data_IF_324224672224
#
_entry.id   IF_324224672224
#
_cell.length_a   1.000
_cell.length_b   1.000
_cell.length_c   1.000
_cell.angle_alpha   90.00
_cell.angle_beta   90.00
_cell.angle_gamma   90.00
#
_symmetry.space_group_name_H-M   'P 1'
#
loop_
_entity.id
_entity.type
_entity.pdbx_description
1 polymer ?
#
# COMPACT_ATOMS: atom_id res chain seq x y z
N UNK A 1 9.29 15.17 -3.75
CA UNK A 1 8.80 13.85 -2.79
C UNK A 1 7.73 13.13 -3.81
N UNK A 2 7.66 11.67 -3.53
CA UNK A 2 6.88 10.73 -3.70
C UNK A 2 5.28 10.92 -3.09
N UNK A 3 5.53 11.27 -1.71
CA UNK A 3 4.73 11.02 -1.05
C UNK A 3 4.52 12.44 -0.08
N UNK A 4 3.55 13.12 0.19
CA UNK A 4 3.13 13.96 1.06
C UNK A 4 3.37 13.68 2.40
N UNK A 5 3.82 14.59 3.34
CA UNK A 5 4.54 14.45 4.67
C UNK A 5 3.79 13.87 5.92
N UNK A 6 4.46 13.10 6.22
CA UNK A 6 3.46 11.94 7.41
C UNK A 6 2.87 12.98 8.71
N UNK A 7 1.80 12.65 8.89
CA UNK A 7 1.40 13.60 10.55
C UNK A 7 2.38 13.23 11.23
N UNK A 8 2.16 14.56 11.90
CA UNK A 8 3.21 14.79 13.17
C UNK A 8 2.58 13.35 14.34
N UNK A 9 3.11 12.85 15.09
CA UNK A 9 2.57 12.22 16.09
C UNK A 9 3.14 10.80 16.57
N UNK A 10 2.99 10.07 17.39
CA UNK A 10 2.69 8.40 17.35
C UNK A 10 1.58 8.33 17.77
N UNK A 11 0.73 7.08 16.93
CA UNK A 11 -0.30 6.47 16.17
C UNK A 11 -0.52 5.14 16.91
N UNK A 12 -1.61 4.83 17.57
CA UNK A 12 -1.89 3.18 18.34
C UNK A 12 -2.56 2.51 17.33
N UNK A 13 -3.36 3.98 16.04
CA UNK A 13 -3.86 2.21 15.01
C UNK A 13 -3.18 3.36 13.82
N UNK A 14 -3.05 2.73 12.73
CA UNK A 14 -2.66 3.08 11.15
C UNK A 14 -3.40 2.52 10.77
N UNK A 15 -4.10 2.83 9.47
CA UNK A 15 -4.96 2.25 8.18
C UNK A 15 -4.20 3.12 7.25
N UNK A 16 -3.54 1.96 6.21
CA UNK A 16 -2.72 1.95 5.08
C UNK A 16 -3.79 1.60 3.86
N UNK A 17 -3.23 2.23 2.53
CA UNK A 17 -4.17 1.67 1.27
C UNK A 17 -3.01 2.18 0.18
N UNK A 18 -2.18 1.23 0.24
CA UNK A 18 -0.98 1.55 -0.38
C UNK A 18 -1.22 1.34 -2.25
N UNK A 19 -1.10 2.49 -3.34
CA UNK A 19 -1.39 2.33 -4.11
C UNK A 19 -0.24 1.37 -5.31
N UNK A 20 -0.60 0.18 -5.23
CA UNK A 20 -0.19 -0.67 -5.24
C UNK A 20 0.08 -1.08 -7.03
N UNK A 21 1.32 -0.84 -7.90
CA UNK A 21 1.57 -1.55 -9.20
C UNK A 21 1.62 -2.82 -9.64
N UNK A 22 0.38 -3.05 -10.75
CA UNK A 22 0.29 -3.96 -11.10
C UNK A 22 1.11 -4.99 -11.89
N UNK A 23 2.18 -3.67 -12.28
CA UNK A 23 3.51 -4.25 -13.44
C UNK A 23 2.71 -4.27 -15.01
N UNK A 24 1.85 -3.47 -15.16
CA UNK A 24 0.79 -3.49 -16.11
C UNK A 24 -0.41 -4.88 -16.73
N UNK A 25 -0.55 -5.51 -15.22
CA UNK A 25 -1.72 -6.18 -15.28
C UNK A 25 -2.57 -5.46 -15.26
N UNK A 26 -4.15 -5.59 -16.07
CA UNK A 26 -5.10 -5.09 -15.99
C UNK A 26 -5.48 -6.00 -14.99
N UNK A 27 -6.60 -4.85 -13.99
CA UNK A 27 -7.91 -5.76 -13.29
C UNK A 27 -8.77 -6.13 -14.02
N UNK A 28 -8.89 -7.68 -13.54
CA UNK A 28 -10.28 -8.24 -14.31
C UNK A 28 -11.67 -7.69 -14.10
N UNK A 29 -12.52 -7.52 -14.96
CA UNK A 29 -13.99 -7.00 -14.83
C UNK A 29 -14.69 -8.04 -14.55
N UNK A 30 -14.55 -9.55 -14.57
CA UNK A 30 -15.22 -10.03 -14.84
C UNK A 30 -15.79 -10.84 -16.15
N UNK A 31 -16.97 -11.55 -16.48
CA UNK A 31 -17.21 -11.98 -17.82
C UNK A 31 -18.07 -11.30 -18.56
N UNK A 32 -17.73 -10.59 -19.44
CA UNK A 32 -18.19 -10.01 -20.11
C UNK A 32 -17.60 -8.55 -20.44
N UNK A 33 -16.49 -8.21 -20.03
CA UNK A 33 -15.77 -6.93 -19.68
C UNK A 33 -14.10 -7.28 -20.23
N UNK A 34 -13.51 -6.54 -20.91
CA UNK A 34 -11.84 -6.80 -21.34
C UNK A 34 -11.27 -6.26 -19.71
N UNK A 35 -12.08 -5.28 -18.94
CA UNK A 35 -11.12 -4.56 -17.79
C UNK A 35 -11.64 -3.59 -16.89
N UNK A 36 -11.45 -3.51 -15.76
CA UNK A 36 -12.33 -2.78 -15.26
C UNK A 36 -11.77 -1.20 -15.44
N UNK A 37 -10.99 -0.63 -15.81
CA UNK A 37 -10.38 0.35 -15.95
C UNK A 37 -9.34 0.26 -14.86
N UNK A 38 -8.18 -0.85 -14.75
CA UNK A 38 -7.55 -1.26 -13.89
C UNK A 38 -6.97 0.83 -12.86
N UNK A 39 -6.38 0.50 -11.93
CA UNK A 39 -5.85 1.19 -10.90
C UNK A 39 -5.46 2.64 -11.52
N UNK A 40 -4.18 2.35 -12.38
CA UNK A 40 -3.64 3.12 -13.29
C UNK A 40 -4.43 4.37 -13.70
N UNK A 41 -5.53 4.15 -14.41
CA UNK A 41 -6.69 4.97 -15.11
C UNK A 41 -7.05 5.85 -13.91
N UNK A 42 -7.22 5.72 -13.02
CA UNK A 42 -7.60 6.42 -11.61
C UNK A 42 -6.84 7.58 -10.76
N UNK A 43 -5.29 6.96 -10.54
CA UNK A 43 -4.20 7.36 -9.77
C UNK A 43 -3.39 6.81 -10.12
N UNK A 44 -2.52 7.49 -9.76
CA UNK A 44 -0.76 6.54 -9.76
C UNK A 44 -0.38 5.57 -9.12
N UNK A 45 -0.18 4.37 -9.58
CA UNK A 45 0.70 3.57 -8.94
C UNK A 45 1.77 3.79 -8.35
N UNK A 46 2.66 2.50 -7.68
CA UNK A 46 3.45 2.86 -6.87
C UNK A 46 4.51 1.59 -6.96
N UNK A 47 5.70 1.39 -7.45
CA UNK A 47 6.38 -0.02 -7.07
C UNK A 47 6.67 -0.55 -5.49
N UNK A 48 6.62 -1.49 -4.86
CA UNK A 48 6.62 -1.62 -3.73
C UNK A 48 8.21 -1.37 -3.22
N UNK A 49 9.50 -1.12 -3.76
CA UNK A 49 10.83 -0.64 -3.62
C UNK A 49 10.65 0.71 -3.16
N UNK A 50 9.55 1.55 -3.53
CA UNK A 50 9.36 3.09 -3.20
C UNK A 50 8.41 3.30 -1.87
N UNK A 51 7.43 2.12 -1.79
CA UNK A 51 6.48 2.02 -0.54
C UNK A 51 7.50 1.99 0.49
N UNK A 52 7.87 0.83 0.97
CA UNK A 52 9.20 0.47 1.72
C UNK A 52 10.22 1.68 1.87
N UNK A 53 9.92 3.09 1.47
CA UNK A 53 10.76 3.97 1.15
C UNK A 53 10.05 4.86 2.67
N UNK A 54 8.75 5.04 2.65
CA UNK A 54 8.26 5.34 3.36
C UNK A 54 8.62 5.17 4.95
N UNK A 55 8.71 6.22 5.88
CA UNK A 55 9.45 6.50 7.72
C UNK A 55 8.68 6.08 8.13
N UNK A 56 7.33 5.02 8.10
CA UNK A 56 5.90 5.07 8.84
C UNK A 56 6.44 4.86 10.18
N UNK A 57 7.62 3.75 10.20
CA UNK A 57 8.30 3.96 12.04
C UNK A 57 7.90 5.23 12.58
N UNK A 58 8.48 6.04 11.94
CA UNK A 58 8.71 7.45 13.13
C UNK A 58 7.42 7.84 13.36
N UNK A 59 5.89 7.49 12.87
CA UNK A 59 4.78 7.43 13.56
C UNK A 59 3.92 6.75 14.12
N UNK A 60 4.57 5.33 13.83
CA UNK A 60 4.27 4.32 15.00
C UNK A 60 4.91 4.54 16.32
N UNK A 61 3.34 4.17 17.15
CA UNK A 61 3.62 4.26 18.34
C UNK A 61 4.33 2.98 18.36
N UNK A 62 4.69 2.42 20.21
CA UNK A 62 5.41 1.17 20.45
C UNK A 62 4.67 -0.49 20.28
N UNK A 63 3.61 -0.14 20.40
CA UNK A 63 2.37 -0.97 20.70
C UNK A 63 1.22 -0.48 19.54
N UNK A 64 1.39 -0.55 18.87
CA UNK A 64 0.45 -0.24 17.64
C UNK A 64 -0.13 -1.27 16.53
N UNK A 65 -1.71 -1.04 16.53
CA UNK A 65 -1.84 -2.23 14.67
C UNK A 65 -1.81 -1.19 13.32
N UNK A 66 -1.70 -2.05 12.76
CA UNK A 66 -1.48 -1.64 11.41
C UNK A 66 -2.63 -2.31 10.57
N UNK A 67 -3.59 -1.45 10.00
CA UNK A 67 -4.75 -2.33 9.17
C UNK A 67 -4.04 -1.58 7.54
N UNK A 68 -3.70 -2.96 6.87
CA UNK A 68 -2.89 -2.60 5.98
C UNK A 68 -3.83 -3.19 4.24
N UNK A 69 -4.67 -2.15 3.29
CA UNK A 69 -5.19 -3.10 2.76
C UNK A 69 -4.58 -3.71 1.34
N UNK A 70 -4.96 -4.94 1.03
CA UNK A 70 -4.36 -5.57 -0.26
C UNK A 70 -5.05 -6.28 -1.03
N UNK A 71 -5.51 -6.21 -2.47
CA UNK A 71 -6.03 -7.23 -3.10
C UNK A 71 -4.70 -8.34 -3.45
N UNK A 72 -6.09 -9.74 -3.65
CA UNK A 72 -5.07 -11.01 -3.52
C UNK A 72 -3.85 -11.21 -4.05
N UNK A 73 -3.66 -10.30 -5.28
CA UNK A 73 -2.08 -10.27 -6.03
C UNK A 73 -1.30 -9.74 -5.23
N UNK A 74 -1.20 -9.08 -4.58
CA UNK A 74 0.14 -8.19 -3.96
C UNK A 74 -0.54 -8.52 -2.20
N UNK A 75 -1.09 -10.00 -1.86
CA UNK A 75 -0.96 -10.10 -0.22
C UNK A 75 0.36 -10.17 0.46
N UNK A 76 1.24 -10.52 -0.45
CA UNK A 76 2.63 -11.13 -0.23
C UNK A 76 3.83 -9.99 0.13
N UNK A 77 3.33 -9.40 -1.15
CA UNK A 77 4.21 -7.72 -0.98
C UNK A 77 3.42 -7.16 -0.24
N UNK A 78 2.09 -7.15 0.37
CA UNK A 78 1.79 -6.22 2.16
C UNK A 78 2.20 -6.74 3.03
N UNK A 79 2.24 -8.06 2.95
CA UNK A 79 3.34 -8.65 3.96
C UNK A 79 4.07 -8.46 4.30
N UNK A 80 5.55 -8.29 3.16
CA UNK A 80 6.98 -7.55 3.01
C UNK A 80 7.13 -6.39 3.39
N UNK A 81 6.05 -5.23 3.27
CA UNK A 81 5.69 -4.05 3.19
C UNK A 81 5.39 -3.54 4.65
N UNK A 82 4.47 -4.35 5.07
CA UNK A 82 4.46 -4.58 6.80
C UNK A 82 5.84 -4.26 7.70
N UNK A 83 5.90 -6.10 7.33
CA UNK A 83 7.55 -5.90 8.07
C UNK A 83 8.88 -5.27 8.01
N UNK A 84 8.90 -4.31 6.82
CA UNK A 84 9.91 -3.36 6.21
C UNK A 84 9.74 -1.67 7.19
N UNK A 85 8.18 -2.02 7.52
CA UNK A 85 7.97 -0.51 8.13
C UNK A 85 7.73 -1.16 10.04
N UNK A 86 8.31 -2.10 10.15
CA UNK A 86 8.39 -2.78 11.26
C UNK A 86 7.77 -3.71 12.16
N UNK A 87 6.52 -3.60 11.63
CA UNK A 87 5.02 -4.42 12.04
C UNK A 87 5.61 -6.44 11.91
N UNK A 88 4.57 -6.95 12.92
CA UNK A 88 5.07 -8.37 13.29
C UNK A 88 3.89 -9.28 13.07
#
# INVERSE_FOLDING_TARGET
MMFPDLPEGKFDIIYADPPWDYKGQTQHAGAGSDSTGGATSHYRCVKLNSLVRIPLDNIAAKDCLLFLWATSPHLDQAIELGKSWGFK
#
